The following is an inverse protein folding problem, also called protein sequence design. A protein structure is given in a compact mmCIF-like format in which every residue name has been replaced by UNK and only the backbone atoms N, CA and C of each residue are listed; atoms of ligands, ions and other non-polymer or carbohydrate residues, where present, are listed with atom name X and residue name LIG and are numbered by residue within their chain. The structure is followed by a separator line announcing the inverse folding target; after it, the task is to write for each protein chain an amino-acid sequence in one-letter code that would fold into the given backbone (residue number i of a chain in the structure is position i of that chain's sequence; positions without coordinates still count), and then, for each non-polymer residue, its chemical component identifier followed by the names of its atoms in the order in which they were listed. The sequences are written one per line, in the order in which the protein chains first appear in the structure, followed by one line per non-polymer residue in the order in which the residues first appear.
data_IF_659434600647
#
_entry.id   IF_659434600647
#
_cell.length_a   1.000
_cell.length_b   1.000
_cell.length_c   1.000
_cell.angle_alpha   90.00
_cell.angle_beta   90.00
_cell.angle_gamma   90.00
#
_symmetry.space_group_name_H-M   'P 1'
#
loop_
_entity.id
_entity.type
_entity.pdbx_description
1 polymer ?
#
# COMPACT_ATOMS: atom_id res chain seq x y z
N UNK A 1 10.56 8.11 6.68
CA UNK A 1 9.08 8.26 6.83
C UNK A 1 8.85 9.20 7.71
N UNK A 2 9.06 9.21 8.92
CA UNK A 2 8.50 10.70 10.02
C UNK A 2 9.46 11.64 9.25
N UNK A 3 10.75 11.32 9.38
CA UNK A 3 11.74 12.23 8.99
C UNK A 3 11.21 13.55 7.55
N UNK A 4 10.35 12.67 6.56
CA UNK A 4 9.90 13.10 5.32
C UNK A 4 8.69 13.52 5.90
N UNK A 5 8.12 13.25 6.48
CA UNK A 5 6.87 13.71 6.79
C UNK A 5 6.51 14.99 7.52
N UNK A 6 7.91 14.92 8.45
CA UNK A 6 7.89 16.00 9.45
C UNK A 6 8.49 17.47 8.94
N UNK A 7 8.95 17.19 7.68
CA UNK A 7 10.02 17.99 6.80
C UNK A 7 8.54 18.67 5.70
N UNK A 8 7.86 17.59 5.26
CA UNK A 8 6.37 18.15 4.57
C UNK A 8 5.66 18.95 4.82
N UNK A 9 5.57 18.69 6.46
CA UNK A 9 4.74 19.68 6.92
C UNK A 9 4.93 21.23 6.71
N UNK A 10 6.46 21.51 6.72
CA UNK A 10 6.86 22.53 6.60
C UNK A 10 6.10 23.51 5.95
N UNK A 11 5.41 23.16 4.12
CA UNK A 11 4.77 23.74 3.41
C UNK A 11 3.48 23.14 3.50
N UNK A 12 2.87 22.77 4.44
CA UNK A 12 1.55 21.96 4.74
C UNK A 12 1.09 22.53 5.92
N UNK A 13 1.53 23.00 7.22
CA UNK A 13 0.94 23.00 8.73
C UNK A 13 2.44 23.44 9.25
N UNK A 14 2.01 24.86 9.13
CA UNK A 14 3.26 25.25 9.77
C UNK A 14 3.33 25.04 11.54
N UNK A 15 2.47 25.21 11.92
CA UNK A 15 1.95 25.27 13.17
C UNK A 15 2.10 23.50 14.20
N UNK A 16 1.86 22.68 13.44
CA UNK A 16 2.33 21.37 13.48
C UNK A 16 3.78 20.80 13.62
N UNK A 17 4.26 21.58 11.93
CA UNK A 17 5.95 21.69 11.88
C UNK A 17 6.73 22.43 13.11
N UNK A 18 6.30 23.79 13.60
CA UNK A 18 7.21 24.36 14.37
C UNK A 18 6.97 23.65 15.96
N UNK A 19 5.64 22.62 16.30
CA UNK A 19 5.82 22.02 17.20
C UNK A 19 6.71 21.25 17.42
N UNK A 20 6.88 19.86 16.25
CA UNK A 20 7.44 18.66 15.66
C UNK A 20 8.98 19.42 15.99
N UNK A 21 9.71 20.87 14.79
CA UNK A 21 10.74 21.17 15.07
C UNK A 21 11.33 21.80 16.62
N UNK A 22 10.74 22.10 17.15
CA UNK A 22 10.97 22.58 18.82
C UNK A 22 11.48 21.07 19.50
N UNK A 23 10.73 19.99 19.33
CA UNK A 23 10.71 18.41 19.79
C UNK A 23 12.50 17.98 18.94
N UNK A 24 12.54 18.43 17.77
CA UNK A 24 13.56 17.91 17.30
C UNK A 24 14.90 18.94 17.22
N UNK A 25 14.80 19.99 17.37
CA UNK A 25 16.36 21.29 17.86
C UNK A 25 16.79 20.71 19.42
N UNK A 26 15.47 20.42 20.64
CA UNK A 26 16.17 20.15 22.00
C UNK A 26 16.66 18.89 21.91
N UNK A 27 16.44 17.96 20.84
CA UNK A 27 17.11 17.00 20.64
C UNK A 27 18.02 16.62 20.02
N UNK A 28 18.79 17.75 19.46
CA UNK A 28 19.71 18.34 18.42
C UNK A 28 19.86 18.08 17.43
N UNK A 29 18.75 17.97 16.73
CA UNK A 29 18.63 18.46 15.60
C UNK A 29 18.51 16.67 15.21
N UNK A 30 17.70 15.71 15.76
CA UNK A 30 17.63 14.47 15.04
C UNK A 30 15.92 13.94 16.00
N UNK A 31 15.32 13.01 15.30
CA UNK A 31 14.44 12.88 15.97
C UNK A 31 14.57 11.97 17.31
N UNK A 32 14.16 12.04 18.61
CA UNK A 32 14.58 11.80 19.85
C UNK A 32 13.71 11.49 20.70
N UNK A 33 13.76 11.92 21.73
CA UNK A 33 12.60 11.73 22.98
C UNK A 33 11.70 13.12 23.41
N UNK A 34 12.28 14.24 22.92
CA UNK A 34 11.12 15.17 22.92
C UNK A 34 11.05 15.63 21.35
N UNK A 35 11.26 15.21 20.33
CA UNK A 35 10.24 14.66 19.44
C UNK A 35 9.16 13.70 19.23
N UNK A 36 9.18 12.79 20.21
CA UNK A 36 8.50 11.37 20.27
C UNK A 36 6.97 12.12 21.27
N UNK A 37 7.79 13.12 22.28
CA UNK A 37 6.56 13.82 23.22
C UNK A 37 6.06 14.59 22.39
N UNK A 38 6.34 15.44 21.92
CA UNK A 38 5.81 16.79 20.64
C UNK A 38 4.94 15.97 19.62
N UNK A 39 5.31 14.79 19.01
CA UNK A 39 4.43 13.94 18.45
C UNK A 39 3.51 13.34 19.13
N UNK A 40 3.54 12.91 20.10
CA UNK A 40 1.96 12.18 21.25
C UNK A 40 1.10 13.26 21.64
N UNK A 41 1.54 14.36 21.65
CA UNK A 41 1.09 15.71 22.40
C UNK A 41 0.08 16.22 21.28
N UNK A 42 0.95 16.52 20.30
CA UNK A 42 -0.10 16.77 18.72
C UNK A 42 -1.56 15.85 18.52
N UNK A 43 -0.99 14.16 18.56
CA UNK A 43 -2.02 13.09 18.22
C UNK A 43 -3.16 13.29 19.53
N UNK A 44 -2.40 13.60 20.72
CA UNK A 44 -3.63 13.46 21.88
C UNK A 44 -4.43 15.31 21.66
N UNK A 45 -3.39 15.97 21.44
CA UNK A 45 -4.57 17.51 21.19
C UNK A 45 -5.48 17.61 19.95
N UNK A 46 -4.80 17.33 18.95
CA UNK A 46 -5.56 17.67 17.70
C UNK A 46 -5.56 16.04 16.54
N UNK A 47 -6.41 14.78 17.25
CA UNK A 47 -6.18 14.11 16.36
C UNK A 47 -6.57 13.81 15.37
N UNK A 48 -7.45 14.42 14.89
CA UNK A 48 -8.36 14.60 13.56
C UNK A 48 -7.22 15.13 12.67
N UNK A 49 -7.03 16.59 12.65
CA UNK A 49 -6.42 17.43 11.86
C UNK A 49 -4.68 16.15 11.24
N UNK A 50 -4.60 15.87 12.54
CA UNK A 50 -3.01 15.53 12.59
C UNK A 50 -2.89 13.95 11.63
N UNK A 51 -4.25 13.13 11.80
CA UNK A 51 -4.58 11.92 11.32
C UNK A 51 -4.70 12.22 9.35
N UNK A 52 -5.30 13.62 9.54
CA UNK A 52 -5.50 14.10 8.06
C UNK A 52 -4.00 14.25 7.33
N UNK A 53 -3.48 14.80 8.20
CA UNK A 53 -1.76 15.29 7.23
C UNK A 53 -1.70 13.99 7.28
N UNK A 54 -1.00 13.21 8.17
CA UNK A 54 -0.44 11.67 7.75
C UNK A 54 -1.14 11.13 6.31
N UNK A 55 -2.33 10.85 6.74
CA UNK A 55 -3.23 10.63 5.45
C UNK A 55 -2.67 11.37 4.01
N UNK A 56 -2.85 12.53 3.77
CA UNK A 56 -2.66 14.01 2.84
C UNK A 56 -1.09 13.14 2.28
N UNK A 57 -0.24 13.37 3.52
CA UNK A 57 1.05 12.98 3.13
C UNK A 57 1.70 11.30 2.65
N UNK A 58 0.38 10.91 2.79
CA UNK A 58 0.93 9.02 2.02
C UNK A 58 0.23 9.41 0.66
N UNK A 59 -0.87 9.58 0.62
CA UNK A 59 -1.66 10.24 -0.54
C UNK A 59 -0.74 10.47 -1.41
N UNK A 60 0.06 11.93 -1.70
CA UNK A 60 0.90 12.51 -2.05
C UNK A 60 1.92 11.75 -2.21
N UNK A 61 2.48 10.92 -1.48
CA UNK A 61 4.03 10.26 -1.74
C UNK A 61 3.71 9.20 -2.75
N UNK A 62 2.89 8.45 -2.36
CA UNK A 62 2.76 6.95 -2.92
C UNK A 62 1.17 6.95 -3.57
N UNK A 63 0.19 7.32 -3.29
CA UNK A 63 -0.96 7.24 -3.93
C UNK A 63 -0.96 7.78 -5.32
N UNK A 64 -1.06 9.22 -5.21
CA UNK A 64 -0.82 10.13 -6.03
C UNK A 64 0.13 10.06 -7.54
N UNK A 65 1.22 9.31 -6.85
CA UNK A 65 2.63 8.63 -7.99
C UNK A 65 1.80 7.27 -8.83
N UNK A 66 1.08 6.92 -8.14
CA UNK A 66 1.01 5.66 -8.80
C UNK A 66 -0.37 6.01 -9.86
N UNK A 67 -1.42 6.75 -8.89
CA UNK A 67 -2.38 7.09 -10.20
C UNK A 67 -1.89 8.22 -11.20
N UNK A 68 -1.24 9.12 -11.06
CA UNK A 68 -0.56 9.79 -12.14
C UNK A 68 0.16 9.04 -13.13
N UNK A 69 1.15 8.38 -12.86
CA UNK A 69 1.63 7.18 -13.75
C UNK A 69 0.90 6.65 -14.92
N UNK A 70 -0.15 5.95 -14.18
CA UNK A 70 -1.45 4.98 -14.80
C UNK A 70 -2.36 6.01 -15.90
N UNK A 71 -2.86 7.15 -15.28
CA UNK A 71 -3.34 8.17 -15.77
C UNK A 71 -2.33 8.84 -17.26
N UNK A 72 -0.92 8.70 -17.23
CA UNK A 72 -0.25 9.00 -18.49
C UNK A 72 0.10 8.18 -18.84
N UNK A 73 0.79 6.94 -18.42
CA UNK A 73 0.91 6.08 -19.49
C UNK A 73 -0.17 5.07 -20.56
N UNK A 74 -1.37 5.09 -19.49
CA UNK A 74 -2.16 4.31 -19.96
C UNK A 74 -2.97 4.78 -20.27
N UNK A 75 -3.72 6.05 -19.84
CA UNK A 75 -4.91 6.73 -20.21
C UNK A 75 -5.87 6.60 -18.67
N UNK A 76 -5.35 5.88 -18.15
CA UNK A 76 -6.03 4.85 -17.03
C UNK A 76 -6.11 5.96 -16.06
N UNK A 77 -7.61 6.24 -15.14
CA UNK A 77 -7.97 7.53 -13.81
C UNK A 77 -8.37 6.48 -13.03
N UNK A 78 -7.52 5.88 -11.87
CA UNK A 78 -8.27 5.04 -11.36
C UNK A 78 -9.05 5.97 -10.22
N UNK A 79 -8.33 7.19 -9.83
CA UNK A 79 -9.47 8.26 -9.30
C UNK A 79 -11.25 8.62 -9.54
N UNK A 80 -11.46 8.16 -10.68
CA UNK A 80 -12.21 7.99 -11.16
C UNK A 80 -13.38 6.50 -11.49
N UNK A 81 -12.61 5.51 -10.62
CA UNK A 81 -13.23 3.99 -10.63
C UNK A 81 -13.80 4.16 -8.86
N UNK A 82 -14.32 2.89 -8.54
CA UNK A 82 -14.97 2.51 -7.24
C UNK A 82 -14.36 2.92 -6.79
N UNK A 83 -14.58 3.41 -5.21
CA UNK A 83 -13.79 3.44 -3.87
C UNK A 83 -12.83 2.64 -3.30
N UNK A 84 -13.38 0.63 -3.94
CA UNK A 84 -12.74 -0.40 -4.07
C UNK A 84 -11.09 -0.16 -4.70
N UNK A 85 -11.56 0.05 -5.66
CA UNK A 85 -10.40 0.18 -6.85
C UNK A 85 -9.45 1.25 -5.76
N UNK A 86 -9.69 2.45 -5.50
CA UNK A 86 -9.30 3.19 -5.29
C UNK A 86 -8.23 2.79 -3.64
N UNK A 87 -9.10 1.72 -3.01
CA UNK A 87 -8.05 1.84 -1.91
C UNK A 87 -7.30 0.24 -2.30
N UNK A 88 -7.33 -0.37 -3.48
CA UNK A 88 -6.74 -1.66 -3.82
C UNK A 88 -5.08 -0.65 -4.56
N UNK A 89 -5.68 0.44 -4.93
CA UNK A 89 -4.42 1.21 -5.17
C UNK A 89 -3.57 1.60 -3.95
N UNK A 90 -4.16 2.56 -2.65
CA UNK A 90 -3.74 2.90 -1.78
C UNK A 90 -2.81 1.62 -1.46
N UNK A 91 -3.16 1.10 -0.86
CA UNK A 91 -2.51 -0.30 -0.60
C UNK A 91 -1.54 -0.90 -1.29
N UNK A 92 -1.29 -0.99 -2.40
CA UNK A 92 -0.36 -1.39 -3.02
C UNK A 92 0.44 0.05 -3.44
N UNK A 93 0.47 0.98 -3.66
CA UNK A 93 1.27 2.14 -3.19
C UNK A 93 2.40 2.37 -2.03
N UNK A 94 1.55 2.13 -0.92
CA UNK A 94 2.22 2.23 0.24
C UNK A 94 3.31 0.82 0.29
N UNK A 95 2.41 -0.38 -0.07
CA UNK A 95 3.20 -1.28 0.39
C UNK A 95 4.61 -1.95 -1.07
N UNK A 96 4.46 -1.46 -1.92
CA UNK A 96 5.60 -1.55 -2.65
C UNK A 96 6.10 -0.04 -2.81
N UNK A 97 5.63 1.68 -2.71
CA UNK A 97 6.29 2.53 -2.84
C UNK A 97 5.81 2.59 -4.49
N UNK A 98 5.60 4.12 -4.77
CA UNK A 98 4.88 4.90 -5.96
C UNK A 98 5.55 3.99 -7.42
N UNK A 99 6.95 3.45 -7.45
CA UNK A 99 7.35 3.10 -8.30
C UNK A 99 7.29 1.47 -8.52
N UNK A 100 7.10 0.88 -7.29
CA UNK A 100 6.57 -0.34 -7.20
C UNK A 100 5.20 -0.86 -7.41
N UNK A 101 4.07 0.07 -6.58
CA UNK A 101 2.82 0.21 -6.98
C UNK A 101 2.79 -0.11 -9.14
N UNK A 102 3.39 1.32 -9.30
CA UNK A 102 3.11 1.67 -10.89
C UNK A 102 3.50 -0.08 -11.44
N UNK A 103 4.77 -0.26 -10.81
CA UNK A 103 4.83 -2.14 -11.88
C UNK A 103 3.90 -2.38 -11.82
N UNK A 104 3.55 -3.25 -10.40
CA UNK A 104 2.26 -3.88 -10.33
C UNK A 104 0.96 -3.40 -11.39
N UNK A 105 0.47 -2.47 -11.08
CA UNK A 105 -0.52 -1.94 -11.83
C UNK A 105 -0.18 -1.91 -13.44
N UNK A 106 0.86 -1.41 -14.13
CA UNK A 106 0.93 -1.96 -15.17
C UNK A 106 0.86 -2.86 -15.89
N UNK A 107 1.80 -4.27 -14.76
CA UNK A 107 2.03 -5.44 -15.33
C UNK A 107 0.38 -6.84 -14.99
N UNK A 108 -0.48 -6.22 -14.47
CA UNK A 108 -1.89 -6.50 -13.78
C UNK A 108 -2.40 -6.14 -15.34
N UNK A 109 -2.87 -4.63 -15.69
CA UNK A 109 -3.54 -4.02 -16.72
C UNK A 109 -3.58 -4.50 -17.63
N UNK A 110 -1.88 -5.10 -18.08
CA UNK A 110 -1.41 -5.68 -19.44
C UNK A 110 -2.33 -6.72 -20.19
N UNK A 111 -3.31 -7.48 -19.23
CA UNK A 111 -3.96 -8.49 -19.76
C UNK A 111 -5.59 -8.06 -19.71
N UNK A 112 -5.52 -6.79 -19.91
CA UNK A 112 -6.78 -6.39 -19.77
C UNK A 112 -7.34 -5.56 -20.99
N UNK A 113 -8.40 -5.21 -21.46
CA UNK A 113 -9.13 -4.26 -22.43
C UNK A 113 -9.19 -3.23 -21.09
N UNK A 114 -8.65 -2.09 -21.39
CA UNK A 114 -9.16 -1.17 -20.30
C UNK A 114 -10.32 -0.57 -20.47
N UNK A 115 -10.92 -0.24 -21.49
CA UNK A 115 -11.87 0.12 -22.25
C UNK A 115 -13.12 -0.12 -21.78
N UNK A 116 -13.70 -2.00 -21.35
CA UNK A 116 -14.45 -2.51 -21.09
C UNK A 116 -14.26 -3.20 -19.97
N UNK A 117 -12.84 -3.23 -19.12
CA UNK A 117 -13.04 -3.55 -18.10
C UNK A 117 -13.70 -3.28 -16.09
N UNK A 118 -14.08 -4.16 -16.59
CA UNK A 118 -15.02 -3.93 -14.69
C UNK A 118 -13.79 -3.71 -13.58
N UNK A 119 -14.41 -2.93 -12.06
CA UNK A 119 -13.34 -2.42 -11.65
C UNK A 119 -12.67 -4.35 -10.81
N UNK A 120 -14.20 -5.06 -11.03
CA UNK A 120 -13.32 -6.24 -10.08
C UNK A 120 -12.42 -6.72 -10.87
N UNK A 121 -12.77 -6.80 -12.33
CA UNK A 121 -11.28 -7.65 -13.36
C UNK A 121 -10.26 -7.27 -12.93
N UNK A 122 -10.40 -5.86 -12.91
CA UNK A 122 -8.91 -4.50 -12.31
C UNK A 122 -8.54 -5.00 -11.08
N UNK A 123 -9.32 -5.63 -9.87
CA UNK A 123 -8.93 -5.73 -8.52
C UNK A 123 -8.31 -6.81 -8.61
N UNK A 124 -8.88 -8.32 -9.39
CA UNK A 124 -8.07 -9.45 -9.49
C UNK A 124 -7.41 -9.40 -9.97
N UNK A 125 -7.08 -8.65 -11.32
CA UNK A 125 -5.77 -9.14 -12.04
C UNK A 125 -4.88 -8.10 -11.04
N UNK A 126 -4.84 -6.91 -10.55
CA UNK A 126 -3.48 -6.19 -9.71
C UNK A 126 -3.53 -7.40 -8.44
N UNK A 127 -3.83 -8.17 -7.53
CA UNK A 127 -4.02 -9.51 -6.24
C UNK A 127 -3.33 -10.22 -7.34
N UNK A 128 -3.84 -10.96 -8.14
CA UNK A 128 -3.31 -12.02 -9.05
C UNK A 128 -2.13 -11.64 -9.43
N UNK A 129 -1.58 -10.43 -9.41
CA UNK A 129 0.22 -10.16 -10.08
C UNK A 129 0.74 -9.70 -8.74
N UNK A 130 0.08 -8.94 -7.45
CA UNK A 130 1.35 -8.64 -6.87
C UNK A 130 1.16 -9.84 -5.26
N UNK A 131 0.10 -10.78 -5.86
CA UNK A 131 -0.04 -12.13 -4.84
C UNK A 131 0.82 -12.85 -5.94
N UNK A 132 1.81 -12.87 -6.68
CA UNK A 132 1.95 -13.87 -7.64
C UNK A 132 3.52 -14.66 -7.07
N UNK A 133 3.34 -15.91 -7.18
CA UNK A 133 4.23 -16.75 -7.25
C UNK A 133 5.27 -17.52 -8.13
N UNK A 134 6.16 -17.80 -8.03
CA UNK A 134 6.86 -17.93 -9.47
C UNK A 134 8.23 -18.97 -8.62
N UNK A 135 8.95 -19.64 -9.78
CA UNK A 135 9.47 -21.17 -9.50
C UNK A 135 10.64 -20.39 -8.94
N UNK A 136 11.55 -19.40 -9.11
CA UNK A 136 12.90 -19.28 -8.61
C UNK A 136 12.76 -17.65 -8.21
N UNK A 137 13.82 -17.67 -7.29
CA UNK A 137 14.03 -16.00 -6.32
C UNK A 137 15.23 -16.41 -5.44
N UNK A 138 14.92 -15.66 -4.40
CA UNK A 138 16.23 -15.88 -3.23
C UNK A 138 15.76 -16.72 -2.23
N UNK A 139 14.75 -16.17 -1.61
CA UNK A 139 14.29 -17.31 0.03
C UNK A 139 12.79 -18.25 -0.74
N UNK A 140 13.23 -19.43 -0.64
CA UNK A 140 11.77 -20.37 -0.57
C UNK A 140 10.93 -19.84 0.25
N UNK A 141 9.90 -20.31 -0.36
CA UNK A 141 8.58 -20.45 1.05
C UNK A 141 8.25 -22.49 1.50
N UNK A 142 9.09 -22.30 2.39
CA UNK A 142 8.98 -24.31 3.51
C UNK A 142 7.78 -24.18 4.79
N UNK A 143 7.19 -23.06 4.79
CA UNK A 143 6.41 -23.44 6.05
C UNK A 143 5.33 -24.42 5.71
N UNK A 144 5.64 -25.52 6.65
CA UNK A 144 4.41 -26.63 5.95
C UNK A 144 2.87 -25.85 5.90
N UNK A 145 2.44 -24.83 6.08
CA UNK A 145 1.05 -24.41 5.91
C UNK A 145 0.63 -24.37 4.27
N UNK A 146 2.00 -23.54 4.13
CA UNK A 146 2.11 -23.37 2.40
C UNK A 146 1.97 -24.74 1.40
N UNK A 147 2.11 -26.00 1.55
CA UNK A 147 1.61 -27.26 1.36
C UNK A 147 0.17 -27.20 0.89
N UNK A 148 -0.73 -26.87 1.92
CA UNK A 148 -2.39 -26.17 1.60
C UNK A 148 -2.89 -25.72 0.70
N UNK A 149 -1.86 -24.78 0.37
CA UNK A 149 -1.99 -23.41 -0.83
C UNK A 149 -1.03 -23.82 -1.94
N UNK A 150 -0.66 -25.27 -2.33
CA UNK A 150 0.31 -25.64 -3.18
C UNK A 150 1.34 -24.30 -3.12
N UNK A 151 1.70 -23.97 -2.51
CA UNK A 151 3.18 -23.57 -3.16
C UNK A 151 4.37 -23.08 -2.07
N UNK A 152 4.24 -24.52 -1.59
CA UNK A 152 5.37 -25.07 -1.11
C UNK A 152 6.78 -24.96 -1.98
N UNK A 153 7.90 -24.62 -1.92
CA UNK A 153 8.68 -24.75 -2.52
C UNK A 153 8.92 -23.26 -3.46
N UNK A 154 8.15 -22.78 -3.65
CA UNK A 154 8.03 -21.27 -4.99
C UNK A 154 8.29 -20.27 -4.16
N UNK A 155 8.67 -19.51 -4.67
CA UNK A 155 8.75 -17.40 -4.60
C UNK A 155 8.10 -16.88 -5.02
N UNK A 156 7.06 -16.10 -3.61
CA UNK A 156 6.58 -14.89 -3.78
C UNK A 156 7.50 -13.67 -5.00
N UNK A 157 7.01 -13.26 -5.98
CA UNK A 157 7.65 -12.35 -6.69
C UNK A 157 8.38 -11.30 -6.59
N UNK A 158 7.18 -10.44 -5.83
CA UNK A 158 7.99 -9.24 -4.96
C UNK A 158 8.53 -9.49 -3.66
N UNK A 159 9.01 -10.42 -3.14
CA UNK A 159 9.08 -10.56 -1.79
C UNK A 159 9.64 -11.80 -1.91
N UNK A 160 10.83 -12.24 -2.53
CA UNK A 160 11.41 -13.42 -2.33
C UNK A 160 12.82 -13.45 -1.49
N UNK A 161 12.82 -12.19 -1.19
CA UNK A 161 14.21 -12.00 -0.39
C UNK A 161 13.63 -12.12 1.09
N UNK A 162 12.31 -12.28 1.50
CA UNK A 162 12.23 -12.47 2.90
C UNK A 162 12.38 -14.22 3.56
N UNK A 163 11.70 -14.00 4.44
CA UNK A 163 11.37 -15.49 5.22
C UNK A 163 10.62 -15.78 4.77
N UNK A 164 10.33 -17.46 4.76
CA UNK A 164 9.58 -18.14 4.26
C UNK A 164 8.08 -17.83 5.08
N UNK A 165 7.93 -17.31 6.38
CA UNK A 165 6.49 -17.34 6.88
C UNK A 165 6.56 -15.56 6.52
N UNK A 166 7.52 -14.84 6.76
CA UNK A 166 7.02 -13.54 5.93
C UNK A 166 6.23 -13.65 4.34
N UNK A 167 6.45 -14.45 3.58
CA UNK A 167 6.01 -15.12 1.95
C UNK A 167 5.35 -15.19 2.62
N UNK A 168 4.68 -16.55 3.09
CA UNK A 168 3.56 -16.82 3.32
C UNK A 168 2.55 -15.85 4.06
N UNK A 169 2.58 -15.28 5.17
CA UNK A 169 1.88 -14.12 5.53
C UNK A 169 1.20 -13.15 4.49
N UNK A 170 2.44 -12.46 3.89
CA UNK A 170 1.71 -12.03 2.84
C UNK A 170 1.15 -12.62 1.37
N UNK A 171 1.09 -13.80 1.02
CA UNK A 171 0.99 -14.28 0.28
C UNK A 171 -0.51 -14.61 0.36
N UNK A 172 -1.02 -14.90 2.14
CA UNK A 172 -2.74 -15.16 2.20
C UNK A 172 -2.92 -13.56 2.24
N UNK A 173 -2.11 -12.62 2.58
CA UNK A 173 -2.72 -11.30 2.43
C UNK A 173 -3.29 -10.97 1.15
N UNK A 174 -2.60 -10.95 0.38
CA UNK A 174 -2.62 -10.62 -1.24
C UNK A 174 -3.86 -11.61 -1.95
N UNK A 175 -3.44 -12.80 -1.22
CA UNK A 175 -4.27 -14.04 -2.20
C UNK A 175 -5.58 -14.17 -1.68
N UNK A 176 -5.91 -13.61 -0.22
CA UNK A 176 -7.51 -14.21 0.32
C UNK A 176 -7.76 -12.81 0.88
N UNK A 177 -7.11 -12.42 2.01
CA UNK A 177 -7.94 -11.29 2.67
C UNK A 177 -7.91 -9.73 1.99
N UNK A 178 -6.88 -9.43 1.62
CA UNK A 178 -7.75 -7.87 0.94
C UNK A 178 -8.03 -8.47 -0.46
N UNK A 179 -8.18 -9.05 -1.63
CA UNK A 179 -8.95 -8.92 -2.18
C UNK A 179 -10.85 -9.57 -2.10
N UNK A 180 -10.83 -10.31 -0.92
CA UNK A 180 -12.10 -10.82 -0.34
C UNK A 180 -12.18 -9.14 0.20
N UNK A 181 -11.89 -8.31 0.83
CA UNK A 181 -12.58 -7.09 1.59
C UNK A 181 -12.36 -6.07 0.48
N UNK A 182 -11.76 -5.70 -0.86
CA UNK A 182 -12.10 -5.26 -1.65
C UNK A 182 -13.17 -5.52 -2.38
N UNK A 183 -13.61 -6.96 -2.70
CA UNK A 183 -14.93 -7.07 -3.70
C UNK A 183 -15.86 -7.30 -2.76
N UNK A 184 -15.90 -7.13 -0.94
CA UNK A 184 -17.02 -7.26 0.01
C UNK A 184 -17.24 -5.25 -0.23
N UNK A 185 -16.33 -4.82 -0.69
CA UNK A 185 -16.08 -3.14 -0.76
C UNK A 185 -17.16 -2.92 -1.59
N UNK A 186 -16.78 -3.26 -3.09
CA UNK A 186 -17.60 -3.13 -4.20
C UNK A 186 -18.88 -3.63 -4.37
N UNK A 187 -19.16 -4.93 -3.77
CA UNK A 187 -20.63 -5.15 -3.60
C UNK A 187 -20.96 -5.53 -2.59
N UNK A 188 -20.83 -5.14 -1.26
CA UNK A 188 -21.56 -5.47 -0.42
C UNK A 188 -21.06 -6.43 0.80
N UNK A 189 -21.53 -6.70 1.95
CA UNK A 189 -20.71 -7.33 3.31
C UNK A 189 -20.92 -8.76 2.73
N UNK A 190 -22.53 -8.89 2.09
CA UNK A 190 -22.64 -10.39 2.20
C UNK A 190 -22.13 -10.91 0.35
N UNK A 191 -21.15 -10.20 0.08
CA UNK A 191 -20.56 -11.20 -1.05
C UNK A 191 -19.38 -12.32 -0.71
N UNK A 192 -19.89 -13.57 -1.11
CA UNK A 192 -18.84 -14.59 -0.91
C UNK A 192 -17.66 -14.55 -2.21
N UNK A 193 -16.36 -14.39 -1.23
CA UNK A 193 -14.89 -14.51 -2.15
C UNK A 193 -14.80 -15.85 -2.23
N UNK A 194 -14.66 -16.28 -3.61
CA UNK A 194 -14.47 -17.89 -4.48
C UNK A 194 -13.23 -18.32 -5.01
N UNK A 195 -12.29 -17.21 -4.33
CA UNK A 195 -11.00 -16.98 -4.78
C UNK A 195 -10.55 -16.19 -5.92
N UNK A 196 -8.95 -15.74 -6.49
CA UNK A 196 -8.81 -14.73 -7.33
C UNK A 196 -8.98 -15.44 -8.70
#
# INVERSE_FOLDING_TARGET
MIDHFFRWLEGKDKDIYNKLLSGFNADGKKIGAHFDQKFKEIAEQDPDRFLELQHLYTKEKYYDVVDRALKQDLGFDVSKRSAALQDVLWSRAVQHGGAGGTRIFKEALKTLDLSTATDEEIIRAVYKESGKVVDSGKKQILSPKAKKHGIYGKYMKYFSGNSSDVQLGVWERLNIREPEAALKMLYGPDYVFKGL
#
